data_IF_703297905022
#
_entry.id   IF_703297905022
#
_cell.length_a   1.000
_cell.length_b   1.000
_cell.length_c   1.000
_cell.angle_alpha   90.00
_cell.angle_beta   90.00
_cell.angle_gamma   90.00
#
_symmetry.space_group_name_H-M   'P 1'
#
loop_
_entity.id
_entity.type
_entity.pdbx_description
1 polymer ?
#
# COMPACT_ATOMS: atom_id res chain seq x y z
N UNK A 1 -34.53 -26.84 23.85
CA UNK A 1 -35.50 -25.51 23.63
C UNK A 1 -34.57 -24.48 22.42
N UNK A 2 -35.31 -24.27 21.60
CA UNK A 2 -35.32 -23.96 20.04
C UNK A 2 -35.12 -22.66 20.30
N UNK A 3 -34.03 -21.83 20.46
CA UNK A 3 -34.65 -19.93 20.48
C UNK A 3 -34.99 -19.48 18.84
N UNK A 4 -36.26 -19.62 18.90
CA UNK A 4 -36.31 -18.74 17.99
C UNK A 4 -36.04 -17.52 17.48
N UNK A 5 -35.24 -17.15 16.77
CA UNK A 5 -34.24 -15.83 16.82
C UNK A 5 -35.92 -14.54 16.50
N UNK A 6 -36.03 -13.86 16.93
CA UNK A 6 -37.13 -12.77 17.36
C UNK A 6 -36.52 -11.83 15.79
N UNK A 7 -37.36 -12.52 14.95
CA UNK A 7 -37.20 -11.05 13.52
C UNK A 7 -37.51 -9.82 14.18
N UNK A 8 -36.53 -9.39 13.73
CA UNK A 8 -36.32 -7.61 14.53
C UNK A 8 -37.30 -7.11 13.58
N UNK A 9 -37.80 -6.15 14.30
CA UNK A 9 -39.08 -5.28 13.25
C UNK A 9 -38.74 -4.29 12.74
N UNK A 10 -39.19 -4.00 11.52
CA UNK A 10 -38.93 -2.54 10.51
C UNK A 10 -38.32 -1.67 11.30
N UNK A 11 -39.10 -1.33 12.16
CA UNK A 11 -38.33 -0.11 12.73
C UNK A 11 -37.75 -0.20 13.70
N UNK A 12 -37.20 -0.97 14.50
CA UNK A 12 -36.03 -1.81 15.41
C UNK A 12 -34.64 -1.43 14.21
N UNK A 13 -34.97 -2.01 12.69
CA UNK A 13 -33.53 -2.27 12.08
C UNK A 13 -33.32 -0.59 11.48
N UNK A 14 -34.42 0.20 11.53
CA UNK A 14 -34.67 1.42 11.31
C UNK A 14 -33.36 2.49 12.15
N UNK A 15 -34.30 2.26 13.56
CA UNK A 15 -33.46 3.13 14.84
C UNK A 15 -31.97 2.28 14.64
N UNK A 16 -31.36 1.50 14.76
CA UNK A 16 -30.49 0.26 15.01
C UNK A 16 -29.68 0.98 13.85
N UNK A 17 -30.15 1.65 12.37
CA UNK A 17 -29.20 2.04 11.31
C UNK A 17 -29.24 4.08 11.72
N UNK A 18 -30.32 4.13 12.53
CA UNK A 18 -29.86 5.57 13.04
C UNK A 18 -29.21 5.91 13.83
N UNK A 19 -29.04 4.88 14.84
CA UNK A 19 -27.82 4.96 15.58
C UNK A 19 -26.57 4.99 15.53
N UNK A 20 -26.39 4.06 14.20
CA UNK A 20 -24.64 3.92 14.29
C UNK A 20 -24.25 4.82 12.94
N UNK A 21 -25.61 5.33 12.37
CA UNK A 21 -25.43 6.83 11.58
C UNK A 21 -25.04 8.03 12.45
N UNK A 22 -25.73 7.91 13.62
CA UNK A 22 -25.22 9.50 14.70
C UNK A 22 -24.04 9.30 15.16
N UNK A 23 -23.49 7.73 15.95
CA UNK A 23 -22.11 7.79 16.36
C UNK A 23 -21.21 8.07 15.42
N UNK A 24 -21.42 7.63 14.02
CA UNK A 24 -20.79 7.92 12.73
C UNK A 24 -19.94 9.28 12.91
N UNK A 25 -21.27 10.34 12.66
CA UNK A 25 -21.13 11.56 12.60
C UNK A 25 -20.39 12.65 13.65
N UNK A 26 -20.63 11.63 15.03
CA UNK A 26 -19.79 12.01 16.14
C UNK A 26 -18.53 11.79 16.42
N UNK A 27 -18.30 10.53 15.75
CA UNK A 27 -16.85 10.57 15.59
C UNK A 27 -15.57 10.85 14.47
N UNK A 28 -16.71 11.37 13.58
CA UNK A 28 -15.92 12.67 12.74
C UNK A 28 -15.81 13.50 13.29
N UNK A 29 -16.18 13.88 14.26
CA UNK A 29 -16.39 16.08 14.59
C UNK A 29 -14.72 15.17 15.86
N UNK A 30 -14.73 14.02 16.22
CA UNK A 30 -13.90 13.78 16.99
C UNK A 30 -12.70 13.97 16.41
N UNK A 31 -12.31 13.22 15.16
CA UNK A 31 -10.68 13.40 14.70
C UNK A 31 -10.61 15.01 14.15
N UNK A 32 -11.11 15.73 14.47
CA UNK A 32 -10.84 17.62 14.77
C UNK A 32 -10.52 17.86 15.95
N UNK A 33 -10.13 17.40 16.69
CA UNK A 33 -9.79 17.59 17.85
C UNK A 33 -8.20 18.33 18.28
N UNK A 34 -7.67 17.47 17.74
CA UNK A 34 -6.15 17.67 17.54
C UNK A 34 -5.54 16.97 16.26
N UNK A 35 -4.26 17.79 15.70
CA UNK A 35 -3.47 17.12 14.79
C UNK A 35 -3.27 15.79 15.03
N UNK A 36 -3.17 15.10 15.95
CA UNK A 36 -3.02 13.50 16.67
C UNK A 36 -4.16 13.12 16.34
N UNK A 37 -5.64 13.03 16.44
CA UNK A 37 -6.62 12.04 16.19
C UNK A 37 -6.71 12.61 14.89
N UNK A 38 -6.54 13.51 13.78
CA UNK A 38 -6.57 13.47 12.52
C UNK A 38 -5.60 12.55 11.49
N UNK A 39 -4.43 12.97 12.70
CA UNK A 39 -2.90 11.68 12.07
C UNK A 39 -3.66 10.61 11.87
N UNK A 40 -4.04 9.79 13.20
CA UNK A 40 -4.38 8.37 13.50
C UNK A 40 -6.15 7.83 12.69
N UNK A 41 -7.02 9.11 12.12
CA UNK A 41 -7.66 8.80 11.62
C UNK A 41 -7.41 8.96 9.92
N UNK A 42 -6.56 9.40 9.61
CA UNK A 42 -5.93 9.39 8.11
C UNK A 42 -4.90 8.38 7.72
N UNK A 43 -4.18 7.53 8.38
CA UNK A 43 -3.59 6.61 8.51
C UNK A 43 -4.45 5.26 8.60
N UNK A 44 -5.14 5.64 9.27
CA UNK A 44 -6.28 4.59 8.99
C UNK A 44 -7.61 4.34 8.09
N UNK A 45 -7.67 5.69 7.39
CA UNK A 45 -8.54 5.86 6.13
C UNK A 45 -7.40 5.21 5.06
N UNK A 46 -6.34 5.31 5.30
CA UNK A 46 -5.36 4.76 3.92
C UNK A 46 -5.32 3.39 3.84
N UNK A 47 -5.42 2.67 5.21
CA UNK A 47 -5.42 1.07 5.37
C UNK A 47 -6.47 0.90 4.90
N UNK A 48 -8.15 1.49 4.81
CA UNK A 48 -9.32 0.97 4.59
C UNK A 48 -9.62 1.73 3.14
N UNK A 49 -8.93 2.01 2.59
CA UNK A 49 -9.46 2.90 1.30
C UNK A 49 -10.50 2.52 0.73
N UNK A 50 -10.47 1.19 0.49
CA UNK A 50 -12.13 0.44 -0.01
C UNK A 50 -12.73 0.43 0.33
N UNK A 51 -13.18 0.34 1.95
CA UNK A 51 -14.84 0.94 2.46
C UNK A 51 -14.75 2.43 2.55
N UNK A 52 -15.97 2.89 2.17
CA UNK A 52 -16.31 4.49 1.96
C UNK A 52 -15.89 5.28 3.37
N UNK A 53 -15.56 6.46 3.83
CA UNK A 53 -15.33 6.89 4.69
C UNK A 53 -16.66 6.74 6.16
N UNK A 54 -17.70 6.45 5.82
CA UNK A 54 -18.20 6.11 7.05
C UNK A 54 -18.27 5.21 7.70
N UNK A 55 -18.04 3.91 6.70
CA UNK A 55 -17.47 2.35 7.00
C UNK A 55 -15.91 2.41 7.74
N UNK A 56 -14.99 3.02 7.06
CA UNK A 56 -13.97 3.61 8.03
C UNK A 56 -13.73 3.58 9.45
N UNK A 57 -14.86 4.79 9.13
CA UNK A 57 -15.05 5.38 10.93
C UNK A 57 -15.88 4.61 11.51
N UNK A 58 -16.41 3.41 11.31
CA UNK A 58 -17.42 2.80 12.01
C UNK A 58 -16.26 1.68 12.61
N UNK A 59 -15.31 1.18 11.42
CA UNK A 59 -14.55 0.43 11.78
C UNK A 59 -13.28 0.99 13.07
N UNK A 60 -13.28 1.64 12.82
CA UNK A 60 -12.21 2.41 13.83
C UNK A 60 -12.95 2.61 14.97
N UNK A 61 -13.66 3.23 15.24
CA UNK A 61 -14.46 3.57 16.68
C UNK A 61 -15.22 1.92 17.39
N UNK A 62 -15.20 0.84 17.01
CA UNK A 62 -15.92 -0.17 17.00
C UNK A 62 -14.59 -1.03 17.08
N UNK A 63 -13.34 -0.82 16.81
CA UNK A 63 -12.45 -1.73 16.79
C UNK A 63 -10.94 -0.93 16.24
N UNK A 64 -10.70 -0.56 17.65
CA UNK A 64 -9.49 0.17 17.41
C UNK A 64 -7.83 -0.73 16.90
N UNK A 65 -7.13 -0.24 16.33
CA UNK A 65 -6.26 -1.43 15.46
C UNK A 65 -6.47 -2.41 14.94
N UNK A 66 -7.68 -2.45 14.25
CA UNK A 66 -7.98 -3.20 12.88
C UNK A 66 -6.86 -3.00 11.68
N UNK A 67 -6.80 -3.85 11.77
CA UNK A 67 -5.67 -3.86 10.07
C UNK A 67 -5.98 -4.55 8.70
N UNK A 68 -7.05 -5.61 9.40
CA UNK A 68 -7.35 -6.22 7.87
C UNK A 68 -8.90 -6.44 7.87
N UNK A 69 -9.99 -6.15 7.54
CA UNK A 69 -11.42 -7.09 7.79
C UNK A 69 -12.20 -7.31 6.39
N UNK A 70 -12.87 -8.44 7.11
CA UNK A 70 -13.56 -9.07 5.49
C UNK A 70 -15.03 -9.74 6.63
N UNK A 71 -15.82 -9.86 5.48
CA UNK A 71 -16.52 -10.31 5.99
C UNK A 71 -16.84 -11.79 6.68
N UNK A 72 -17.34 -12.62 7.14
CA UNK A 72 -17.60 -13.46 7.29
C UNK A 72 -17.45 -14.68 6.12
N UNK A 73 -18.53 -14.36 5.50
CA UNK A 73 -18.15 -15.11 3.84
C UNK A 73 -16.83 -14.95 3.12
N UNK A 74 -16.45 -13.87 3.25
CA UNK A 74 -14.94 -13.48 2.65
C UNK A 74 -13.70 -14.20 3.33
N UNK A 75 -13.98 -14.36 5.15
CA UNK A 75 -12.88 -15.26 5.36
C UNK A 75 -12.87 -17.00 5.33
N UNK A 76 -14.16 -17.07 5.36
CA UNK A 76 -14.20 -18.16 4.83
C UNK A 76 -13.79 -19.22 3.65
N UNK A 77 -14.21 -18.50 2.59
CA UNK A 77 -13.73 -18.23 0.92
C UNK A 77 -12.07 -18.56 1.23
N UNK A 78 -11.70 -17.37 1.70
CA UNK A 78 -10.12 -17.74 1.76
C UNK A 78 -9.53 -18.75 2.10
N UNK A 79 -10.39 -19.70 3.38
CA UNK A 79 -9.91 -20.49 4.13
C UNK A 79 -9.66 -20.66 5.35
N UNK A 80 -10.39 -19.10 5.91
CA UNK A 80 -10.24 -18.81 7.44
C UNK A 80 -11.12 -19.04 8.35
N UNK A 81 -11.82 -19.45 9.18
CA UNK A 81 -12.30 -19.30 10.10
C UNK A 81 -12.39 -18.03 11.17
N UNK A 82 -13.54 -17.12 11.68
CA UNK A 82 -13.71 -16.17 12.72
C UNK A 82 -14.16 -17.19 14.44
N UNK A 83 -12.88 -16.53 15.01
CA UNK A 83 -13.24 -17.62 16.06
C UNK A 83 -14.10 -17.62 17.20
N UNK A 84 -14.58 -18.02 17.61
CA UNK A 84 -15.78 -18.76 18.09
C UNK A 84 -15.79 -17.76 19.13
N UNK A 85 -16.84 -17.16 19.49
CA UNK A 85 -17.44 -15.56 20.51
C UNK A 85 -17.48 -14.36 19.92
N UNK A 86 -16.52 -14.04 18.74
CA UNK A 86 -16.34 -13.07 17.98
C UNK A 86 -17.54 -12.27 18.46
N UNK A 87 -17.22 -11.02 17.80
CA UNK A 87 -18.47 -9.66 18.00
C UNK A 87 -17.86 -9.55 16.78
N UNK A 88 -18.84 -8.64 15.62
CA UNK A 88 -18.34 -8.89 14.04
C UNK A 88 -18.81 -7.09 14.52
N UNK A 89 -17.88 -6.27 13.53
CA UNK A 89 -18.02 -4.80 13.46
C UNK A 89 -18.75 -4.57 12.31
N UNK A 90 -19.89 -3.76 12.98
CA UNK A 90 -20.91 -3.18 12.45
C UNK A 90 -20.68 -2.13 11.04
N UNK A 91 -21.00 -2.49 9.66
CA UNK A 91 -21.18 -1.67 8.73
C UNK A 91 -22.02 -1.35 8.08
N UNK A 92 -22.59 -0.30 7.36
CA UNK A 92 -23.77 0.12 6.98
C UNK A 92 -23.19 -0.53 4.83
N UNK A 93 -24.37 -1.47 4.54
CA UNK A 93 -24.18 -1.70 3.38
C UNK A 93 -25.31 -1.07 2.42
N UNK A 94 -24.67 -0.77 1.56
CA UNK A 94 -25.98 -0.32 0.66
C UNK A 94 -26.84 -1.04 -0.22
N UNK A 95 -28.00 -1.05 -0.76
CA UNK A 95 -28.77 -1.90 -0.93
C UNK A 95 -29.68 -1.17 -2.72
N UNK A 96 -29.93 -1.53 -3.48
CA UNK A 96 -30.99 -0.96 -4.58
C UNK A 96 -32.27 -1.66 -4.51
N UNK A 97 -32.95 -1.13 -4.38
CA UNK A 97 -34.70 -1.39 -4.83
C UNK A 97 -34.60 -1.43 -6.57
N UNK A 98 -34.80 -2.63 -6.95
CA UNK A 98 -35.14 -2.76 -8.24
C UNK A 98 -36.54 -1.23 -8.77
N UNK A 99 -36.28 -0.52 -10.12
CA UNK A 99 -37.10 0.10 -10.42
C UNK A 99 -38.27 -0.80 -11.31
N UNK A 100 -39.69 -0.32 -10.72
CA UNK A 100 -40.42 -0.58 -11.49
C UNK A 100 -41.44 0.13 -12.22
N UNK A 101 -42.27 -0.06 -12.98
CA UNK A 101 -43.16 0.56 -13.50
C UNK A 101 -44.75 -0.38 -13.30
N UNK A 102 -45.78 0.45 -13.45
CA UNK A 102 -47.43 0.44 -13.19
C UNK A 102 -47.77 -0.17 -14.99
N UNK A 103 -48.03 -1.09 -14.85
CA UNK A 103 -48.99 -1.85 -16.04
C UNK A 103 -50.24 -1.13 -15.99
N UNK A 104 -50.68 -1.49 -17.56
CA UNK A 104 -52.12 -0.79 -17.75
C UNK A 104 -52.88 -1.86 -16.84
N UNK A 105 -52.82 -2.67 -16.14
CA UNK A 105 -53.71 -3.61 -15.60
C UNK A 105 -53.42 -3.11 -13.90
N UNK A 106 -52.80 -2.26 -13.64
CA UNK A 106 -52.64 -1.52 -12.34
C UNK A 106 -51.38 -2.41 -11.38
N UNK A 107 -50.41 -3.79 -12.39
CA UNK A 107 -49.65 -4.39 -11.72
C UNK A 107 -48.50 -3.84 -11.34
N UNK A 108 -47.54 -3.79 -10.69
CA UNK A 108 -46.49 -3.10 -10.47
C UNK A 108 -44.91 -4.29 -10.77
N UNK A 109 -44.45 -3.61 -12.45
CA UNK A 109 -43.26 -4.94 -12.83
C UNK A 109 -42.48 -3.75 -13.15
N UNK A 110 -41.16 -5.05 -13.09
CA UNK A 110 -39.76 -4.42 -12.88
C UNK A 110 -39.57 -3.96 -14.04
N UNK A 111 -38.83 -2.75 -14.43
CA UNK A 111 -38.48 -2.06 -15.32
C UNK A 111 -37.66 -2.87 -16.11
N UNK A 112 -36.67 -3.76 -15.93
CA UNK A 112 -35.94 -4.88 -16.44
C UNK A 112 -36.32 -5.65 -17.36
N UNK A 113 -37.84 -6.02 -16.50
CA UNK A 113 -38.77 -6.99 -17.67
C UNK A 113 -39.53 -6.77 -18.31
N UNK A 114 -39.90 -5.57 -18.81
CA UNK A 114 -40.53 -4.15 -19.37
C UNK A 114 -40.81 -4.61 -21.08
N UNK A 115 -41.58 -4.64 -21.56
CA UNK A 115 -41.62 -5.24 -23.75
C UNK A 115 -41.08 -4.42 -24.08
N UNK A 116 -40.94 -4.04 -25.11
CA UNK A 116 -40.33 -2.93 -25.92
C UNK A 116 -41.77 -2.21 -25.97
N UNK A 117 -42.92 -2.14 -25.80
CA UNK A 117 -43.53 -1.17 -25.82
C UNK A 117 -43.90 -0.30 -24.61
N UNK A 118 -43.75 -1.16 -23.74
CA UNK A 118 -43.88 -0.94 -22.40
C UNK A 118 -42.49 0.20 -22.04
N UNK A 119 -41.35 -0.43 -22.81
CA UNK A 119 -39.81 0.82 -22.63
C UNK A 119 -40.43 1.81 -23.14
N UNK A 120 -40.86 1.76 -24.44
CA UNK A 120 -41.78 3.11 -24.77
C UNK A 120 -41.97 4.24 -24.03
N UNK A 121 -43.19 3.69 -23.69
CA UNK A 121 -44.22 3.68 -22.35
C UNK A 121 -43.58 4.88 -20.91
N UNK A 122 -42.85 4.10 -20.51
CA UNK A 122 -41.52 4.65 -19.67
C UNK A 122 -40.84 5.58 -20.23
N UNK A 123 -40.54 5.41 -21.48
CA UNK A 123 -39.35 6.30 -21.46
C UNK A 123 -40.54 7.66 -21.77
N UNK A 124 -41.54 7.62 -21.96
CA UNK A 124 -42.59 8.97 -22.50
C UNK A 124 -43.54 9.60 -21.33
N UNK A 125 -42.73 8.60 -20.49
CA UNK A 125 -43.55 9.18 -19.12
C UNK A 125 -45.03 9.11 -18.73
N UNK A 126 -45.45 7.81 -19.58
CA UNK A 126 -46.51 7.57 -19.93
C UNK A 126 -47.29 6.93 -18.45
N UNK A 127 -46.69 6.27 -17.88
CA UNK A 127 -46.55 5.21 -16.85
C UNK A 127 -46.31 5.51 -15.56
N UNK A 128 -46.97 5.26 -14.24
CA UNK A 128 -46.56 5.65 -13.02
C UNK A 128 -45.11 5.02 -12.81
N UNK A 129 -44.35 5.57 -12.03
CA UNK A 129 -43.11 4.61 -12.34
C UNK A 129 -42.87 4.74 -10.45
N UNK A 130 -41.95 3.58 -9.62
CA UNK A 130 -41.56 3.30 -8.54
C UNK A 130 -39.86 3.35 -9.33
N UNK A 131 -39.71 4.65 -8.83
CA UNK A 131 -37.90 4.74 -9.18
C UNK A 131 -36.81 3.80 -8.29
N UNK A 132 -35.92 3.35 -8.78
CA UNK A 132 -34.74 2.48 -7.80
C UNK A 132 -34.49 3.62 -6.64
N UNK A 133 -34.88 2.74 -5.57
CA UNK A 133 -34.32 3.70 -4.17
C UNK A 133 -33.16 3.08 -3.49
N UNK A 134 -32.00 3.87 -3.19
CA UNK A 134 -31.01 3.27 -2.49
C UNK A 134 -31.28 3.12 -0.71
N UNK A 135 -31.08 2.22 -0.13
CA UNK A 135 -31.44 2.17 1.43
C UNK A 135 -30.34 1.14 1.80
N UNK A 136 -30.28 0.99 3.11
CA UNK A 136 -28.85 1.03 4.14
C UNK A 136 -29.50 -0.78 4.86
N UNK A 137 -28.31 -1.32 4.81
CA UNK A 137 -28.91 -2.59 6.03
C UNK A 137 -27.48 -2.42 6.97
N UNK A 138 -27.50 -3.25 7.72
CA UNK A 138 -26.22 -3.48 8.84
C UNK A 138 -25.39 -4.78 8.72
N UNK A 139 -24.36 -4.24 7.94
CA UNK A 139 -23.45 -5.73 7.67
C UNK A 139 -22.38 -6.21 9.29
N UNK A 140 -21.84 -6.91 8.80
CA UNK A 140 -20.75 -7.29 10.01
C UNK A 140 -19.28 -8.08 9.09
N UNK A 141 -18.29 -7.07 9.43
CA UNK A 141 -17.02 -7.84 9.14
C UNK A 141 -16.49 -8.41 10.70
N UNK A 142 -15.03 -8.31 10.34
CA UNK A 142 -14.39 -9.37 11.59
C UNK A 142 -12.64 -8.84 10.87
N UNK A 143 -12.32 -8.27 11.79
CA UNK A 143 -10.67 -7.95 11.70
C UNK A 143 -10.04 -9.45 11.67
N UNK A 144 -8.48 -9.34 10.94
CA UNK A 144 -7.80 -10.44 11.03
C UNK A 144 -7.91 -11.46 12.28
N UNK A 145 -7.52 -10.51 13.44
CA UNK A 145 -6.92 -11.19 14.74
C UNK A 145 -8.39 -11.47 15.40
N UNK A 146 -9.37 -11.29 14.82
CA UNK A 146 -10.73 -12.07 15.23
C UNK A 146 -10.74 -13.66 14.48
N UNK A 147 -10.22 -14.08 13.68
CA UNK A 147 -9.56 -14.87 12.72
C UNK A 147 -8.68 -16.17 13.30
N UNK A 148 -8.74 -16.95 11.91
CA UNK A 148 -7.31 -18.21 12.72
C UNK A 148 -6.48 -18.04 11.61
N UNK A 149 -6.74 -16.78 10.99
CA UNK A 149 -5.59 -16.02 9.68
C UNK A 149 -4.08 -15.91 10.40
N UNK A 150 -3.02 -16.07 9.73
CA UNK A 150 -1.89 -15.89 10.34
C UNK A 150 -1.31 -14.71 9.71
N UNK A 151 0.08 -13.74 10.09
CA UNK A 151 0.37 -12.85 9.60
C UNK A 151 1.14 -12.91 8.50
N UNK A 152 1.13 -14.01 8.00
CA UNK A 152 2.12 -14.43 7.27
C UNK A 152 1.29 -15.02 5.85
N UNK A 153 0.12 -15.06 6.60
CA UNK A 153 -1.36 -15.71 5.15
C UNK A 153 -2.05 -14.42 4.46
N UNK A 154 -1.81 -12.93 5.35
CA UNK A 154 -2.30 -11.75 4.82
C UNK A 154 -1.71 -11.24 3.51
N UNK A 155 -0.22 -11.35 3.03
CA UNK A 155 -0.01 -11.17 1.89
C UNK A 155 -1.22 -11.88 0.65
N UNK A 156 -1.26 -13.49 0.56
CA UNK A 156 -1.63 -13.76 0.09
C UNK A 156 -2.91 -13.06 -0.25
N UNK A 157 -3.96 -13.03 0.92
CA UNK A 157 -5.52 -12.40 0.86
C UNK A 157 -5.46 -10.70 0.45
N UNK A 158 -4.67 -10.25 1.00
CA UNK A 158 -4.45 -8.72 0.48
C UNK A 158 -3.37 -8.39 0.01
N UNK A 159 -3.08 -8.37 -1.06
CA UNK A 159 -1.98 -8.09 -2.34
C UNK A 159 -1.45 -7.03 -2.44
N UNK A 160 -2.40 -5.88 -2.44
CA UNK A 160 -2.30 -4.80 -2.98
C UNK A 160 -1.93 -3.86 -1.35
N UNK A 161 -2.21 -4.61 0.04
CA UNK A 161 -1.85 -4.15 0.79
C UNK A 161 -0.54 -4.03 1.83
N UNK A 162 0.42 -4.69 0.58
CA UNK A 162 1.94 -5.23 1.72
C UNK A 162 2.88 -4.48 0.69
N UNK A 163 2.47 -3.83 -0.14
CA UNK A 163 3.38 -2.87 -0.88
C UNK A 163 3.92 -1.91 -0.14
N UNK A 164 5.65 -1.91 0.08
CA UNK A 164 6.50 -1.69 0.76
C UNK A 164 6.88 -0.40 0.02
N UNK A 165 7.04 0.96 0.25
CA UNK A 165 6.82 1.99 -0.09
C UNK A 165 8.31 2.50 0.16
N UNK A 166 9.52 1.99 -0.07
CA UNK A 166 10.92 2.25 0.60
C UNK A 166 11.55 3.14 -0.75
N UNK A 167 12.36 4.44 -1.03
CA UNK A 167 12.91 4.98 -1.94
C UNK A 167 13.07 4.06 -2.96
N UNK A 168 14.26 3.25 -2.54
CA UNK A 168 14.02 2.21 -3.57
C UNK A 168 12.36 2.09 -4.98
N UNK A 169 11.60 2.16 -4.47
CA UNK A 169 10.53 2.39 -5.33
C UNK A 169 10.16 3.74 -5.70
N UNK A 170 10.46 4.57 -5.46
CA UNK A 170 10.59 5.86 -5.92
C UNK A 170 10.06 6.41 -7.79
N UNK A 171 10.77 5.50 -8.10
CA UNK A 171 10.65 5.45 -10.16
C UNK A 171 8.74 4.68 -10.45
N UNK A 172 8.94 3.86 -9.80
CA UNK A 172 7.31 3.12 -9.94
C UNK A 172 6.18 4.02 -9.44
N UNK A 173 6.43 4.58 -8.24
CA UNK A 173 5.63 5.59 -7.40
C UNK A 173 5.14 7.03 -7.91
N UNK A 174 6.16 7.09 -8.67
CA UNK A 174 6.31 8.19 -9.72
C UNK A 174 5.29 8.36 -11.02
N UNK A 175 5.62 7.24 -11.35
CA UNK A 175 4.95 6.50 -12.57
C UNK A 175 3.00 6.56 -12.12
N UNK A 176 3.47 6.13 -11.16
CA UNK A 176 1.68 5.52 -10.64
C UNK A 176 1.03 7.39 -10.14
N UNK A 177 1.57 8.26 -9.73
CA UNK A 177 1.59 9.57 -9.74
C UNK A 177 0.93 10.56 -11.08
N UNK A 178 1.77 9.94 -12.29
CA UNK A 178 1.70 10.53 -13.30
C UNK A 178 0.58 9.58 -14.31
N UNK A 179 0.16 8.49 -14.20
CA UNK A 179 -1.07 7.79 -14.37
C UNK A 179 -2.10 8.27 -13.55
N UNK A 180 -2.15 8.62 -12.43
CA UNK A 180 -2.93 9.66 -11.88
C UNK A 180 -3.21 10.78 -12.70
N UNK A 181 -3.05 11.91 -12.99
CA UNK A 181 -2.52 13.03 -14.15
C UNK A 181 -3.24 12.52 -15.10
N UNK A 182 -2.53 11.11 -15.77
CA UNK A 182 -3.33 10.86 -17.43
C UNK A 182 -4.71 11.01 -17.00
N UNK A 183 -5.20 10.10 -15.60
CA UNK A 183 -6.92 9.68 -15.63
C UNK A 183 -7.56 10.55 -14.76
N UNK A 184 -7.21 12.23 -14.48
CA UNK A 184 -7.96 12.72 -14.09
C UNK A 184 -7.78 14.11 -15.09
N UNK A 185 -7.49 13.82 -16.60
CA UNK A 185 -7.17 14.51 -17.34
C UNK A 185 -6.16 16.07 -17.26
N UNK A 186 -5.01 15.60 -15.83
CA UNK A 186 -4.16 16.74 -15.47
C UNK A 186 -3.05 16.76 -16.21
N UNK A 187 -2.28 17.72 -16.80
CA UNK A 187 -0.85 17.48 -17.27
C UNK A 187 0.38 18.10 -16.24
N UNK A 188 1.63 17.57 -16.41
CA UNK A 188 2.58 17.41 -15.43
C UNK A 188 2.83 18.07 -16.64
N UNK A 189 3.51 19.76 -15.75
CA UNK A 189 4.75 20.62 -16.91
C UNK A 189 5.29 21.38 -16.48
N UNK A 190 6.67 21.24 -17.26
CA UNK A 190 8.18 22.52 -16.35
C UNK A 190 7.11 23.55 -16.02
N UNK A 191 7.28 24.23 -14.88
CA UNK A 191 7.09 25.63 -14.22
C UNK A 191 7.12 26.79 -15.54
N UNK A 192 5.76 27.43 -15.39
CA UNK A 192 5.64 28.50 -16.62
C UNK A 192 6.65 29.70 -16.14
N UNK A 193 6.95 29.89 -14.75
CA UNK A 193 8.37 30.65 -14.51
C UNK A 193 9.10 30.13 -13.17
N UNK A 194 9.98 31.06 -12.54
CA UNK A 194 11.43 30.32 -11.73
C UNK A 194 9.88 30.41 -10.49
N UNK A 195 9.59 28.99 -9.48
CA UNK A 195 9.01 29.33 -8.85
C UNK A 195 9.80 29.48 -6.72
N UNK A 196 11.35 30.19 -7.15
CA UNK A 196 12.36 30.35 -6.28
C UNK A 196 12.02 29.10 -4.92
N UNK A 197 11.44 29.78 -3.82
CA UNK A 197 10.95 28.51 -2.73
C UNK A 197 9.84 27.86 -2.59
N UNK A 198 8.80 28.07 -3.31
CA UNK A 198 7.69 27.30 -3.69
C UNK A 198 7.80 26.37 -4.35
N UNK A 199 7.26 24.89 -3.50
CA UNK A 199 7.53 23.49 -4.27
C UNK A 199 6.58 23.27 -5.48
N UNK A 200 5.27 24.08 -5.52
CA UNK A 200 4.52 23.33 -6.30
C UNK A 200 3.37 23.84 -6.98
N UNK A 201 2.62 24.10 -7.97
CA UNK A 201 1.67 25.23 -8.69
C UNK A 201 1.02 24.04 -9.19
N UNK A 202 -0.19 24.48 -9.35
CA UNK A 202 -1.69 23.50 -9.68
C UNK A 202 -2.14 24.96 -10.41
N UNK A 203 -2.37 25.03 -11.74
CA UNK A 203 -3.57 25.96 -12.60
C UNK A 203 -4.32 24.99 -12.65
N UNK A 204 -5.69 25.72 -12.15
CA UNK A 204 -7.50 25.22 -12.31
C UNK A 204 -7.61 25.14 -13.51
N UNK A 205 -7.52 26.67 -13.94
CA UNK A 205 -7.97 27.09 -15.46
C UNK A 205 -7.19 26.32 -16.56
N UNK A 206 -6.20 25.91 -16.76
CA UNK A 206 -5.39 24.82 -17.77
C UNK A 206 -5.50 22.96 -17.51
N UNK A 207 -5.68 23.16 -16.30
CA UNK A 207 -5.34 21.46 -15.64
C UNK A 207 -4.03 21.34 -15.68
N UNK A 208 -3.10 21.95 -15.02
CA UNK A 208 -1.81 22.00 -15.37
C UNK A 208 -1.46 21.67 -13.69
N UNK A 209 -0.39 20.98 -13.73
CA UNK A 209 0.37 21.21 -11.94
C UNK A 209 1.98 21.26 -12.28
N UNK A 210 2.72 21.85 -12.07
CA UNK A 210 4.40 22.11 -12.09
C UNK A 210 5.05 22.00 -10.66
N UNK A 211 5.64 21.56 -10.57
CA UNK A 211 6.68 21.20 -9.37
C UNK A 211 8.11 21.83 -9.88
N UNK A 212 8.65 22.33 -8.24
CA UNK A 212 10.14 22.64 -8.80
C UNK A 212 10.83 21.73 -8.53
N UNK A 213 11.41 22.54 -9.70
CA UNK A 213 12.88 21.43 -10.20
C UNK A 213 13.96 20.76 -8.90
N UNK A 214 13.56 21.53 -7.97
CA UNK A 214 14.52 21.73 -6.83
C UNK A 214 14.25 20.99 -5.62
N UNK A 215 13.08 20.04 -5.89
CA UNK A 215 12.76 19.55 -4.91
C UNK A 215 13.60 18.39 -4.76
N UNK A 216 13.55 17.76 -3.50
CA UNK A 216 13.91 16.41 -3.14
C UNK A 216 13.60 15.33 -3.79
N UNK A 217 13.13 13.83 -3.83
CA UNK A 217 12.27 12.87 -4.37
C UNK A 217 11.16 13.00 -3.15
N UNK A 218 11.40 12.87 -1.84
CA UNK A 218 10.41 12.85 -1.09
C UNK A 218 9.25 13.91 -1.05
N UNK A 219 9.79 15.36 -1.63
CA UNK A 219 9.39 16.08 -1.82
C UNK A 219 8.68 16.34 -2.91
N UNK A 220 9.15 15.88 -4.44
CA UNK A 220 8.83 15.51 -5.16
C UNK A 220 7.29 14.90 -5.12
N UNK A 221 6.90 13.47 -4.44
CA UNK A 221 6.24 12.51 -4.21
C UNK A 221 5.02 13.77 -3.52
N UNK A 222 5.45 14.05 -2.19
CA UNK A 222 4.14 14.76 -1.16
C UNK A 222 3.50 16.00 -2.32
N UNK A 223 4.58 16.70 -2.37
CA UNK A 223 4.25 18.27 -3.50
C UNK A 223 3.43 17.44 -4.64
N UNK A 224 3.36 16.82 -5.13
CA UNK A 224 3.03 16.25 -6.98
C UNK A 224 1.30 15.94 -5.91
N UNK A 225 1.46 15.08 -5.51
CA UNK A 225 -0.03 14.53 -4.69
C UNK A 225 -0.84 15.30 -4.32
N UNK A 226 -0.02 16.97 -3.14
CA UNK A 226 -0.98 18.01 -3.44
C UNK A 226 -1.37 18.80 -4.29
N UNK A 227 -0.93 19.08 -5.54
CA UNK A 227 -0.96 19.88 -6.34
C UNK A 227 -2.09 19.14 -7.50
N UNK A 228 -1.66 17.28 -7.26
CA UNK A 228 -2.82 16.74 -8.23
C UNK A 228 -4.19 16.48 -7.44
N UNK A 229 -4.11 16.73 -6.10
CA UNK A 229 -5.40 16.75 -4.95
C UNK A 229 -6.53 18.26 -5.45
N UNK A 230 -5.33 19.08 -5.67
CA UNK A 230 -5.74 20.02 -6.48
C UNK A 230 -6.82 20.50 -7.61
N UNK A 231 -5.75 19.82 -8.15
CA UNK A 231 -6.00 20.11 -10.00
C UNK A 231 -7.39 18.97 -10.38
N UNK A 232 -7.90 17.70 -9.48
CA UNK A 232 -8.93 16.98 -9.60
C UNK A 232 -10.20 17.95 -8.50
N UNK A 233 -9.79 17.81 -7.58
CA UNK A 233 -10.93 18.86 -6.59
C UNK A 233 -11.34 20.03 -6.80
N UNK A 234 -10.12 20.95 -7.16
CA UNK A 234 -10.83 22.28 -7.79
C UNK A 234 -10.23 23.16 -8.79
N UNK A 235 -11.18 22.20 -9.66
CA UNK A 235 -11.09 22.63 -11.35
C UNK A 235 -11.60 24.23 -11.40
N UNK A 236 -11.55 25.03 -12.70
CA UNK A 236 -11.95 26.13 -12.85
C UNK A 236 -13.89 26.04 -12.33
N UNK A 237 -14.72 25.26 -12.67
CA UNK A 237 -15.85 25.24 -12.05
C UNK A 237 -16.15 25.08 -10.96
N UNK A 238 -15.37 24.20 -10.13
CA UNK A 238 -15.42 23.86 -8.30
C UNK A 238 -14.68 24.55 -7.26
N UNK A 239 -13.95 25.31 -7.97
CA UNK A 239 -13.06 25.74 -6.78
C UNK A 239 -13.60 27.08 -6.24
N UNK A 240 -14.26 27.86 -6.66
CA UNK A 240 -15.38 28.68 -6.35
C UNK A 240 -16.43 28.34 -4.95
N UNK A 241 -16.50 26.74 -4.98
CA UNK A 241 -17.67 26.23 -3.72
C UNK A 241 -16.77 26.16 -2.60
N UNK A 242 -15.17 26.42 -2.57
CA UNK A 242 -14.63 26.43 -1.19
C UNK A 242 -13.75 27.46 -1.03
N UNK A 243 -13.67 27.74 0.39
CA UNK A 243 -12.79 28.51 0.75
C UNK A 243 -11.11 28.25 0.59
N UNK A 244 -10.12 28.89 0.30
CA UNK A 244 -9.33 28.44 0.54
C UNK A 244 -8.63 27.22 1.89
N UNK A 245 -9.12 27.73 2.99
CA UNK A 245 -8.64 26.75 4.13
C UNK A 245 -9.38 25.48 3.46
N UNK A 246 -10.53 25.26 3.05
CA UNK A 246 -11.15 23.83 2.65
C UNK A 246 -10.42 23.08 1.53
N UNK A 247 -10.04 24.24 0.53
CA UNK A 247 -9.05 23.64 -0.45
C UNK A 247 -7.90 22.77 0.33
N UNK A 248 -7.34 23.62 0.82
CA UNK A 248 -5.64 23.57 1.26
C UNK A 248 -5.42 22.43 2.17
N UNK A 249 -7.00 22.02 3.02
CA UNK A 249 -7.23 21.00 3.72
C UNK A 249 -7.28 19.98 2.51
N UNK A 250 -8.09 20.08 1.97
CA UNK A 250 -8.07 18.67 1.00
C UNK A 250 -7.59 18.05 0.62
N UNK A 251 -6.21 18.94 -0.18
CA UNK A 251 -4.93 18.64 -0.54
C UNK A 251 -4.01 17.93 0.06
N UNK A 252 -4.01 18.71 1.14
CA UNK A 252 -2.80 18.11 1.95
C UNK A 252 -3.54 16.67 2.73
N UNK A 253 -4.72 16.90 3.21
CA UNK A 253 -5.20 15.39 4.12
C UNK A 253 -5.23 13.99 2.45
N UNK A 254 -5.21 14.86 1.45
CA UNK A 254 -5.16 13.49 0.59
C UNK A 254 -4.19 13.26 0.04
N UNK A 255 -2.81 14.21 0.07
CA UNK A 255 -1.34 13.42 -0.37
C UNK A 255 -0.83 13.20 1.23
N UNK A 256 -1.21 13.70 2.02
CA UNK A 256 -0.99 13.05 3.88
C UNK A 256 -0.89 11.25 3.96
N UNK A 257 -2.58 11.38 3.18
CA UNK A 257 -2.78 10.40 3.29
C UNK A 257 -2.36 9.06 2.21
N UNK A 258 -2.11 9.39 1.47
CA UNK A 258 -1.39 8.49 -0.05
C UNK A 258 0.20 8.44 0.25
N UNK A 259 0.74 9.05 0.78
CA UNK A 259 2.27 9.15 1.04
C UNK A 259 2.16 8.48 2.22
N UNK A 260 1.10 8.03 2.95
CA UNK A 260 1.28 7.37 4.31
C UNK A 260 1.51 6.18 4.48
N UNK A 261 0.56 5.79 3.12
CA UNK A 261 0.29 4.56 3.09
C UNK A 261 1.32 3.38 2.02
N UNK A 262 2.22 4.30 1.57
CA UNK A 262 3.28 3.95 1.06
C UNK A 262 4.41 3.87 1.78
N UNK A 263 4.17 4.50 3.45
CA UNK A 263 5.16 4.04 4.46
C UNK A 263 6.41 5.55 4.29
N UNK A 264 5.86 6.27 3.35
CA UNK A 264 6.35 7.76 3.67
C UNK A 264 5.88 8.44 4.57
N UNK A 265 6.41 9.41 5.88
CA UNK A 265 6.27 10.17 6.88
C UNK A 265 6.05 11.50 6.59
N UNK A 266 5.20 12.25 5.97
CA UNK A 266 5.16 13.50 5.78
C UNK A 266 4.79 14.24 6.95
N UNK A 267 4.80 13.81 8.26
CA UNK A 267 4.26 14.51 9.59
C UNK A 267 4.78 15.57 10.01
N UNK A 268 5.95 15.26 9.86
CA UNK A 268 7.16 16.77 10.05
C UNK A 268 6.44 18.01 9.49
N UNK A 269 5.96 18.18 8.20
CA UNK A 269 5.84 19.06 7.02
C UNK A 269 4.02 19.49 7.14
N UNK A 270 3.45 18.29 7.08
CA UNK A 270 1.95 18.36 6.66
C UNK A 270 0.69 18.81 8.04
N UNK A 271 1.38 18.50 9.19
CA UNK A 271 0.36 18.60 10.21
C UNK A 271 0.14 20.33 11.02
N UNK A 272 1.73 21.05 10.92
CA UNK A 272 1.58 22.08 11.42
C UNK A 272 1.14 23.32 10.50
N UNK A 273 1.50 22.80 9.17
CA UNK A 273 0.60 23.38 7.65
C UNK A 273 -0.45 23.60 8.11
N UNK A 274 -1.09 22.19 8.36
CA UNK A 274 -2.76 21.88 8.54
C UNK A 274 -3.47 23.03 9.68
N UNK A 275 -2.23 23.40 10.63
CA UNK A 275 -2.56 23.89 11.73
C UNK A 275 -2.82 25.18 11.77
N UNK A 276 -1.86 25.33 10.65
CA UNK A 276 -1.57 26.91 10.07
C UNK A 276 -3.25 27.57 9.29
N UNK A 277 -3.45 26.29 8.84
CA UNK A 277 -4.99 26.78 7.86
C UNK A 277 -6.55 26.30 8.56
N UNK A 278 -6.26 25.31 9.71
CA UNK A 278 -7.47 24.94 10.38
C UNK A 278 -7.38 25.60 11.37
N UNK A 279 -6.89 26.78 12.00
CA UNK A 279 -6.81 27.31 13.56
C UNK A 279 -7.57 28.17 12.91
N UNK A 280 -8.57 28.47 14.05
CA UNK A 280 -8.92 29.83 14.22
C UNK A 280 -10.45 29.85 13.12
N UNK A 281 -10.66 28.99 12.53
CA UNK A 281 -11.22 28.74 10.92
C UNK A 281 -12.78 28.11 10.64
N UNK A 282 -13.35 28.34 10.35
CA UNK A 282 -14.89 27.24 10.97
C UNK A 282 -14.64 26.66 9.56
N UNK A 283 -14.18 25.42 9.15
CA UNK A 283 -14.28 24.30 8.23
C UNK A 283 -15.94 23.69 7.94
N UNK A 284 -16.65 24.26 7.07
CA UNK A 284 -17.87 23.80 6.98
C UNK A 284 -18.21 22.83 6.54
N UNK A 285 -19.35 21.65 6.74
CA UNK A 285 -19.43 20.77 6.33
C UNK A 285 -18.40 19.64 6.35
N UNK A 286 -17.83 19.51 7.47
CA UNK A 286 -16.91 18.81 7.82
C UNK A 286 -16.74 16.98 7.50
N UNK A 287 -17.91 16.40 7.60
CA UNK A 287 -17.92 14.92 6.84
C UNK A 287 -18.41 15.16 5.41
N UNK A 288 -18.32 16.02 4.62
CA UNK A 288 -18.28 16.23 3.01
C UNK A 288 -16.43 16.38 2.85
N UNK A 289 -15.99 16.88 3.85
CA UNK A 289 -14.80 17.33 3.10
C UNK A 289 -14.26 16.28 3.69
N UNK A 290 -14.14 15.62 4.71
CA UNK A 290 -13.85 13.88 4.81
C UNK A 290 -13.65 13.24 3.45
N UNK A 291 -14.75 13.24 3.02
CA UNK A 291 -15.72 12.19 2.25
C UNK A 291 -14.67 12.74 1.06
N UNK A 292 -15.00 13.37 0.61
CA UNK A 292 -13.85 14.10 -0.69
C UNK A 292 -12.61 14.03 -0.70
N UNK A 293 -11.54 14.19 0.01
CA UNK A 293 -10.49 13.82 0.72
C UNK A 293 -10.19 12.36 0.15
N UNK A 294 -11.02 11.34 1.05
CA UNK A 294 -11.39 9.92 1.38
C UNK A 294 -11.42 9.45 -0.18
N UNK A 295 -12.42 9.68 -0.86
CA UNK A 295 -12.89 9.53 -2.63
C UNK A 295 -11.11 9.83 -3.25
N UNK A 296 -11.20 10.98 -3.29
CA UNK A 296 -9.81 11.25 -3.85
C UNK A 296 -8.69 10.20 -3.71
N UNK A 297 -8.46 9.91 -1.96
CA UNK A 297 -7.25 9.05 -2.20
C UNK A 297 -7.10 8.07 -1.99
N UNK A 298 -8.49 7.20 -2.35
CA UNK A 298 -9.01 5.89 -2.52
C UNK A 298 -8.91 5.55 -4.30
N UNK A 299 -8.66 7.23 -5.48
CA UNK A 299 -8.49 6.22 -6.50
C UNK A 299 -7.29 6.51 -6.84
N UNK A 300 -6.33 7.98 -5.88
CA UNK A 300 -5.01 7.96 -6.08
C UNK A 300 -3.97 6.51 -5.63
N UNK A 301 -4.94 6.12 -4.73
CA UNK A 301 -4.09 4.49 -3.93
C UNK A 301 -4.81 3.69 -4.96
N UNK A 302 -5.38 3.31 -5.67
CA UNK A 302 -6.12 2.40 -6.79
C UNK A 302 -5.12 2.67 -8.07
N UNK A 303 -5.24 3.63 -8.37
CA UNK A 303 -4.14 4.16 -9.61
C UNK A 303 -3.15 3.77 -9.39
N UNK A 304 -2.12 4.14 -8.28
CA UNK A 304 -0.73 4.02 -7.95
C UNK A 304 -0.58 2.19 -7.92
N UNK A 305 -1.90 1.49 -7.02
CA UNK A 305 -1.60 0.01 -7.08
C UNK A 305 -1.40 -0.72 -8.50
N UNK A 306 -2.34 -0.03 -9.05
CA UNK A 306 -2.77 -0.64 -10.40
C UNK A 306 -1.56 -0.71 -11.00
N UNK A 307 -0.58 0.47 -11.03
CA UNK A 307 0.99 1.02 -12.09
C UNK A 307 1.59 -0.25 -11.44
N UNK A 308 2.16 -0.11 -9.68
CA UNK A 308 2.92 -0.98 -8.91
C UNK A 308 2.82 -2.13 -9.12
N UNK A 309 1.82 -2.93 -9.38
CA UNK A 309 1.02 -4.24 -9.62
C UNK A 309 1.86 -4.73 -10.72
N UNK A 310 1.66 -3.75 -12.17
CA UNK A 310 1.95 -4.15 -13.71
C UNK A 310 3.23 -4.14 -13.73
N UNK A 311 4.17 -2.95 -12.71
CA UNK A 311 5.39 -2.82 -13.08
C UNK A 311 6.02 -4.34 -12.21
N UNK A 312 5.32 -4.92 -11.43
CA UNK A 312 6.04 -6.24 -10.40
C UNK A 312 5.73 -7.49 -11.51
N UNK A 313 4.73 -7.36 -11.86
CA UNK A 313 4.46 -8.84 -13.06
C UNK A 313 5.23 -8.17 -14.11
N UNK A 314 5.71 -7.16 -14.87
CA UNK A 314 6.41 -6.90 -16.02
C UNK A 314 7.96 -7.65 -15.06
N UNK A 315 8.40 -7.30 -14.01
CA UNK A 315 9.81 -7.42 -12.93
C UNK A 315 9.64 -8.87 -13.06
N UNK A 316 8.57 -9.79 -12.68
CA UNK A 316 8.25 -10.78 -13.16
C UNK A 316 8.39 -11.71 -14.09
N UNK A 317 8.01 -10.99 -15.26
CA UNK A 317 7.68 -11.85 -16.70
C UNK A 317 9.49 -11.92 -17.46
N UNK A 318 9.97 -10.70 -16.89
CA UNK A 318 11.08 -10.31 -17.32
C UNK A 318 11.95 -11.45 -16.80
N UNK A 319 12.22 -11.90 -15.60
CA UNK A 319 12.08 -12.86 -14.41
C UNK A 319 12.72 -14.00 -15.22
N UNK A 320 11.43 -14.10 -15.41
CA UNK A 320 11.05 -15.72 -15.96
C UNK A 320 11.13 -15.59 -17.45
N UNK A 321 10.76 -14.81 -18.36
CA UNK A 321 11.60 -14.49 -19.86
C UNK A 321 13.34 -14.97 -19.88
N UNK A 322 13.98 -14.02 -18.75
CA UNK A 322 15.45 -14.75 -18.71
C UNK A 322 15.34 -15.70 -17.94
N UNK A 323 14.82 -16.07 -16.92
CA UNK A 323 14.81 -17.55 -16.42
C UNK A 323 14.48 -19.07 -17.63
N UNK A 324 13.70 -18.89 -18.94
CA UNK A 324 13.30 -19.52 -19.82
C UNK A 324 14.50 -19.17 -21.02
N UNK A 325 14.94 -18.29 -21.24
CA UNK A 325 15.69 -18.03 -22.34
C UNK A 325 17.13 -18.61 -21.41
N UNK A 326 17.56 -18.93 -20.54
CA UNK A 326 18.57 -19.27 -19.29
C UNK A 326 18.34 -21.28 -19.46
N UNK A 327 17.26 -21.82 -19.16
CA UNK A 327 16.87 -22.96 -19.74
C UNK A 327 16.71 -23.63 -20.77
N UNK A 328 16.85 -22.87 -21.63
CA UNK A 328 16.50 -23.21 -23.99
C UNK A 328 18.25 -22.84 -24.02
N UNK A 329 19.01 -22.63 -23.06
CA UNK A 329 20.42 -23.06 -23.00
C UNK A 329 20.88 -24.23 -22.50
N UNK A 330 20.11 -24.63 -22.49
CA UNK A 330 20.64 -26.52 -21.59
C UNK A 330 21.53 -27.15 -22.63
N UNK A 331 21.78 -26.82 -24.06
CA UNK A 331 22.40 -27.17 -24.73
C UNK A 331 24.56 -26.42 -24.66
N UNK A 332 24.42 -25.15 -23.31
CA UNK A 332 25.58 -24.29 -23.50
C UNK A 332 25.75 -24.41 -21.99
N UNK A 333 25.57 -25.42 -20.88
CA UNK A 333 25.62 -25.37 -19.55
C UNK A 333 26.98 -24.68 -18.99
N UNK A 334 28.00 -25.34 -19.61
CA UNK A 334 29.88 -25.09 -19.11
C UNK A 334 30.11 -23.99 -19.66
N UNK A 335 29.59 -23.10 -20.92
CA UNK A 335 29.87 -22.16 -21.13
C UNK A 335 29.11 -20.87 -20.11
N UNK A 336 28.18 -21.06 -19.40
CA UNK A 336 27.47 -19.96 -18.25
C UNK A 336 27.73 -20.24 -17.20
N UNK A 337 28.12 -21.48 -16.87
CA UNK A 337 28.91 -21.50 -15.22
C UNK A 337 30.16 -20.79 -15.09
N UNK A 338 31.17 -21.41 -16.23
CA UNK A 338 32.48 -20.58 -16.71
C UNK A 338 32.30 -18.92 -16.41
N UNK A 339 31.64 -18.30 -17.50
CA UNK A 339 31.19 -17.11 -17.69
C UNK A 339 31.13 -16.44 -15.90
N UNK A 340 29.99 -16.56 -15.76
CA UNK A 340 29.43 -16.48 -14.32
C UNK A 340 30.34 -16.40 -13.27
N UNK A 341 31.40 -17.62 -13.10
CA UNK A 341 32.72 -17.71 -12.49
C UNK A 341 33.21 -16.60 -12.43
N UNK A 342 33.53 -16.54 -13.96
CA UNK A 342 34.56 -15.44 -13.75
C UNK A 342 34.12 -14.09 -13.80
N UNK A 343 32.74 -13.67 -13.67
CA UNK A 343 32.16 -12.56 -13.12
C UNK A 343 32.33 -12.22 -11.47
N UNK A 344 31.94 -13.26 -11.10
CA UNK A 344 31.97 -13.35 -9.58
C UNK A 344 33.64 -13.45 -9.20
N UNK A 345 34.43 -13.54 -9.73
CA UNK A 345 35.79 -13.64 -9.19
C UNK A 345 36.26 -11.89 -10.02
N UNK A 346 36.14 -11.04 -10.94
CA UNK A 346 36.36 -9.82 -11.14
C UNK A 346 35.61 -9.00 -9.98
N UNK A 347 34.31 -9.90 -10.03
CA UNK A 347 33.69 -8.76 -8.74
C UNK A 347 34.26 -8.90 -7.36
N UNK A 348 34.40 -10.21 -7.11
CA UNK A 348 35.15 -10.19 -5.50
C UNK A 348 36.53 -9.60 -5.71
N UNK A 349 37.40 -9.63 -6.83
CA UNK A 349 38.69 -9.09 -6.75
C UNK A 349 38.85 -7.36 -6.76
N UNK A 350 37.64 -7.12 -7.17
CA UNK A 350 37.55 -5.41 -7.28
C UNK A 350 37.09 -5.41 -5.60
N UNK A 351 36.18 -5.38 -5.33
CA UNK A 351 35.91 -5.53 -3.91
C UNK A 351 36.97 -5.90 -2.71
N UNK A 352 38.08 -6.86 -2.83
CA UNK A 352 38.90 -7.03 -2.21
C UNK A 352 40.00 -6.12 -2.53
N UNK A 353 40.10 -5.00 -3.93
CA UNK A 353 40.83 -3.92 -4.02
C UNK A 353 40.38 -2.80 -3.08
N UNK A 354 39.21 -2.51 -3.15
CA UNK A 354 38.45 -1.17 -2.74
C UNK A 354 38.70 -1.39 -1.25
N UNK A 355 38.12 -2.59 -0.39
CA UNK A 355 38.94 -2.71 0.77
C UNK A 355 39.74 -2.73 1.28
N UNK A 356 41.20 -3.33 0.51
CA UNK A 356 43.19 -2.57 0.83
C UNK A 356 43.07 -1.23 0.59
N UNK A 357 42.30 -0.53 -0.21
CA UNK A 357 42.24 1.16 -0.83
C UNK A 357 41.74 1.88 -0.01
N UNK A 358 40.37 1.48 1.03
CA UNK A 358 39.67 2.15 1.76
C UNK A 358 40.41 2.93 3.11
N UNK A 359 40.56 4.44 3.39
CA UNK A 359 40.94 4.98 4.26
C UNK A 359 39.85 5.98 4.72
N UNK A 360 39.98 5.78 6.34
CA UNK A 360 38.95 5.98 7.04
C UNK A 360 39.05 8.30 6.86
N UNK A 361 40.10 8.70 6.22
CA UNK A 361 40.12 10.10 5.91
C UNK A 361 39.23 10.44 4.66
N UNK A 362 39.04 9.52 4.03
CA UNK A 362 38.67 9.74 2.47
C UNK A 362 37.31 8.89 2.31
N UNK A 363 36.26 9.70 2.47
CA UNK A 363 34.62 9.21 2.55
C UNK A 363 34.20 8.46 1.18
N UNK A 364 35.30 8.91 0.14
CA UNK A 364 34.34 8.29 -1.15
C UNK A 364 35.17 6.83 -1.66
N UNK A 365 36.37 6.66 -0.36
CA UNK A 365 36.94 5.41 -0.88
C UNK A 365 35.97 4.23 -0.12
N UNK A 366 35.33 4.68 1.21
CA UNK A 366 34.26 3.85 2.02
C UNK A 366 33.18 3.58 0.98
N UNK A 367 32.74 4.64 0.66
CA UNK A 367 31.59 4.29 -0.79
C UNK A 367 32.02 3.63 -1.58
N UNK A 368 32.76 3.77 -2.18
CA UNK A 368 33.12 2.64 -3.04
C UNK A 368 33.44 0.72 -2.90
N UNK A 369 34.40 1.22 -2.08
CA UNK A 369 34.31 -0.01 -1.11
C UNK A 369 32.85 -0.90 -0.57
N UNK A 370 31.64 -0.15 -0.50
CA UNK A 370 30.19 -0.24 0.16
C UNK A 370 29.94 -0.81 -1.16
N UNK A 371 29.93 0.00 -2.23
CA UNK A 371 29.12 -0.53 -3.36
C UNK A 371 29.56 -1.54 -4.10
N UNK A 372 30.99 -1.77 -3.68
CA UNK A 372 31.52 -3.17 -5.00
C UNK A 372 31.01 -4.10 -3.63
N UNK A 373 31.24 -4.38 -2.45
CA UNK A 373 30.91 -5.54 -1.66
C UNK A 373 29.48 -6.10 -1.72
N UNK A 374 28.48 -5.11 -2.11
CA UNK A 374 27.01 -5.11 -2.29
C UNK A 374 26.69 -5.71 -4.18
N UNK A 375 27.56 -5.43 -4.94
CA UNK A 375 27.67 -5.70 -6.18
C UNK A 375 28.06 -7.27 -6.25
N UNK A 376 29.13 -7.75 -5.28
CA UNK A 376 29.52 -8.84 -4.91
C UNK A 376 28.63 -9.84 -4.22
N UNK A 377 27.71 -9.20 -3.33
CA UNK A 377 26.92 -10.35 -2.44
C UNK A 377 25.69 -10.20 -3.38
N UNK A 378 25.15 -9.27 -4.26
CA UNK A 378 23.88 -9.76 -4.30
C UNK A 378 23.99 -10.47 -5.68
N UNK A 379 25.18 -10.29 -6.46
CA UNK A 379 25.55 -11.35 -7.61
C UNK A 379 25.59 -12.68 -7.18
N UNK A 380 26.45 -12.90 -6.23
CA UNK A 380 26.35 -14.14 -5.40
C UNK A 380 25.47 -15.16 -5.18
N UNK A 381 24.83 -14.42 -4.41
CA UNK A 381 22.93 -14.75 -4.16
C UNK A 381 22.37 -14.97 -5.02
N UNK A 382 22.07 -14.66 -6.28
CA UNK A 382 21.43 -14.50 -6.97
C UNK A 382 21.85 -15.79 -7.86
N UNK A 383 23.40 -15.83 -8.06
CA UNK A 383 23.82 -17.09 -8.86
C UNK A 383 23.75 -18.69 -7.86
N UNK A 384 23.91 -18.46 -6.75
CA UNK A 384 23.46 -19.75 -6.05
C UNK A 384 22.10 -19.99 -6.14
N UNK A 385 20.88 -19.06 -5.76
CA UNK A 385 19.82 -19.17 -5.48
C UNK A 385 19.26 -19.82 -7.16
N UNK A 386 19.70 -19.25 -8.24
CA UNK A 386 19.24 -19.95 -9.82
C UNK A 386 20.12 -21.12 -9.65
N UNK A 387 21.29 -21.61 -9.07
CA UNK A 387 21.76 -23.16 -9.35
C UNK A 387 22.75 -22.56 -10.66
N UNK A 388 23.09 -21.35 -10.57
CA UNK A 388 24.09 -21.17 -11.66
C UNK A 388 25.70 -21.69 -11.32
N UNK A 389 25.34 -21.44 -10.05
CA UNK A 389 26.99 -21.94 -9.46
C UNK A 389 27.21 -22.66 -7.86
N UNK A 390 27.73 -23.81 -7.36
CA UNK A 390 27.04 -24.42 -6.16
C UNK A 390 28.31 -23.27 -5.10
N UNK A 391 27.62 -23.63 -3.77
CA UNK A 391 28.33 -23.08 -2.40
C UNK A 391 29.87 -23.20 -2.50
N UNK A 392 30.62 -24.05 -2.92
CA UNK A 392 31.63 -24.73 -3.27
C UNK A 392 32.34 -24.11 -4.22
N UNK A 393 32.16 -23.66 -5.37
CA UNK A 393 32.53 -23.33 -6.55
C UNK A 393 33.02 -21.97 -5.92
N UNK A 394 31.72 -21.24 -5.80
CA UNK A 394 31.96 -19.70 -4.77
C UNK A 394 33.40 -19.58 -3.81
N UNK A 395 33.69 -20.83 -3.20
CA UNK A 395 34.09 -20.88 -2.01
C UNK A 395 35.86 -20.90 -2.50
N UNK A 396 35.69 -21.88 -3.53
CA UNK A 396 37.04 -22.08 -4.03
C UNK A 396 37.71 -21.14 -5.39
N UNK A 397 37.15 -20.21 -5.84
CA UNK A 397 37.28 -19.11 -6.77
C UNK A 397 37.19 -17.90 -5.68
N UNK A 398 36.56 -17.53 -4.49
CA UNK A 398 37.40 -16.49 -3.22
C UNK A 398 38.75 -16.97 -2.91
N UNK A 399 38.98 -17.85 -3.07
CA UNK A 399 39.93 -18.62 -2.26
C UNK A 399 41.20 -17.95 -3.54
N UNK A 400 40.72 -18.40 -4.44
CA UNK A 400 41.60 -18.19 -5.44
C UNK A 400 42.36 -16.77 -5.85
N UNK A 401 40.69 -16.10 -6.05
CA UNK A 401 41.46 -14.27 -5.85
C UNK A 401 42.13 -13.92 -4.86
N UNK A 402 42.04 -13.99 -3.43
CA UNK A 402 42.60 -14.20 -2.30
C UNK A 402 43.99 -14.02 -2.30
N UNK A 403 44.29 -15.39 -2.93
CA UNK A 403 45.66 -15.97 -3.21
C UNK A 403 46.32 -14.98 -4.46
N UNK A 404 46.09 -14.89 -5.38
CA UNK A 404 46.59 -13.68 -6.19
C UNK A 404 46.90 -12.41 -5.91
N UNK A 405 45.73 -11.98 -5.05
CA UNK A 405 46.06 -10.58 -4.49
C UNK A 405 47.14 -10.48 -3.45
N UNK A 406 47.34 -11.63 -2.82
CA UNK A 406 48.56 -12.04 -1.84
C UNK A 406 49.64 -12.03 -2.62
N UNK A 407 49.88 -12.57 -3.20
CA UNK A 407 51.54 -12.59 -4.53
C UNK A 407 51.23 -11.10 -5.30
N UNK A 408 50.35 -10.69 -5.65
CA UNK A 408 50.29 -8.82 -5.94
C UNK A 408 50.87 -8.11 -5.02
N UNK A 409 51.39 -8.12 -4.01
CA UNK A 409 51.58 -7.05 -2.73
C UNK A 409 50.54 -6.41 -2.00
N UNK A 410 49.62 -6.89 -3.09
CA UNK A 410 48.13 -6.02 -1.74
C UNK A 410 47.67 -6.40 -0.35
N UNK A 411 48.24 -5.30 0.42
CA UNK A 411 48.53 -5.74 1.73
C UNK A 411 47.35 -5.48 1.96
N UNK A 412 45.91 -6.24 2.03
CA UNK A 412 44.69 -6.41 3.13
C UNK A 412 44.42 -5.83 4.92
N UNK A 413 44.82 -4.50 5.15
CA UNK A 413 44.48 -4.34 6.19
C UNK A 413 43.82 -4.55 7.06
N UNK A 414 43.87 -5.39 8.02
CA UNK A 414 42.72 -5.80 8.89
C UNK A 414 42.02 -4.70 10.12
N UNK A 415 41.30 -3.85 9.38
CA UNK A 415 40.83 -3.13 10.12
C UNK A 415 39.95 -1.85 9.27
N UNK A 416 38.87 -2.05 7.79
CA UNK A 416 38.03 -1.72 8.97
C UNK A 416 36.63 -3.08 9.47
N UNK A 417 36.84 -3.90 10.77
CA UNK A 417 35.14 -4.59 10.85
C UNK A 417 34.13 -3.53 10.89
N UNK A 418 33.90 -3.25 9.50
CA UNK A 418 32.51 -2.22 9.43
C UNK A 418 31.64 -2.94 10.24
N UNK A 419 30.89 -1.94 11.72
CA UNK A 419 29.77 -2.64 12.38
C UNK A 419 28.61 -2.86 11.61
N UNK A 420 28.62 -2.60 10.23
CA UNK A 420 27.38 -2.35 10.13
C UNK A 420 26.66 -4.50 9.58
N UNK A 421 27.35 -5.15 8.82
CA UNK A 421 26.68 -6.33 9.20
C UNK A 421 26.67 -6.85 10.97
N UNK A 422 27.41 -6.32 12.25
CA UNK A 422 26.78 -6.57 13.29
C UNK A 422 25.36 -5.61 13.76
N UNK A 423 24.80 -4.47 13.14
CA UNK A 423 24.37 -3.54 13.02
C UNK A 423 23.01 -4.41 12.48
N UNK A 424 23.20 -4.82 11.26
CA UNK A 424 22.10 -5.52 10.61
C UNK A 424 21.58 -6.65 11.96
N UNK A 425 22.38 -7.48 12.20
CA UNK A 425 22.19 -8.57 13.44
C UNK A 425 21.35 -8.18 14.81
N UNK A 426 21.32 -6.90 15.05
CA UNK A 426 21.03 -5.62 15.87
C UNK A 426 19.65 -5.11 15.31
N UNK A 427 19.19 -4.50 13.96
CA UNK A 427 18.20 -4.69 13.69
C UNK A 427 17.83 -4.94 13.12
N UNK A 428 17.13 -6.35 13.41
CA UNK A 428 16.17 -7.08 13.11
C UNK A 428 14.82 -6.54 13.74
N UNK A 429 13.66 -6.20 13.13
CA UNK A 429 13.17 -5.38 13.87
C UNK A 429 11.63 -6.22 14.13
N UNK A 430 11.83 -7.33 14.70
CA UNK A 430 11.46 -8.54 15.34
C UNK A 430 12.00 -9.29 16.75
N UNK A 431 12.91 -8.46 17.64
CA UNK A 431 13.66 -8.87 18.48
C UNK A 431 12.12 -8.33 20.13
N UNK A 432 11.37 -8.12 19.68
CA UNK A 432 10.22 -7.91 20.97
C UNK A 432 9.26 -9.15 20.99
N UNK A 433 9.47 -10.21 19.89
CA UNK A 433 8.81 -11.28 20.26
C UNK A 433 9.43 -12.69 20.94
N UNK A 434 10.26 -12.37 21.85
CA UNK A 434 10.84 -13.40 22.81
C UNK A 434 9.77 -13.70 24.42
N UNK A 435 9.05 -14.59 24.00
CA UNK A 435 8.87 -15.41 24.84
C UNK A 435 8.06 -17.00 24.46
N UNK A 436 8.36 -17.62 22.97
CA UNK A 436 7.83 -18.39 22.09
C UNK A 436 9.26 -18.75 22.19
N UNK A 437 10.53 -19.42 22.54
CA UNK A 437 11.04 -20.47 22.05
C UNK A 437 11.64 -20.96 22.90
N UNK A 438 10.85 -22.08 23.75
CA UNK A 438 10.72 -23.14 24.55
C UNK A 438 10.22 -24.59 24.24
N UNK A 439 9.86 -24.36 23.25
CA UNK A 439 8.61 -25.69 22.88
C UNK A 439 9.68 -26.52 21.69
N UNK A 440 10.83 -26.17 20.82
CA UNK A 440 11.39 -27.20 19.77
C UNK A 440 12.37 -27.48 20.22
N UNK A 441 12.72 -27.60 21.75
CA UNK A 441 13.64 -28.76 22.41
C UNK A 441 13.80 -29.99 22.76
N UNK A 442 12.51 -29.89 22.50
CA UNK A 442 11.72 -31.65 22.94
C UNK A 442 11.29 -32.45 21.79
N UNK A 443 10.94 -32.15 20.51
CA UNK A 443 10.81 -32.97 19.70
C UNK A 443 11.73 -33.54 19.08
N UNK A 444 13.13 -33.01 19.27
CA UNK A 444 14.51 -33.80 18.08
C UNK A 444 15.14 -34.98 19.24
N UNK A 445 14.55 -34.71 20.41
CA UNK A 445 15.17 -35.98 21.41
C UNK A 445 13.96 -37.49 21.70
N UNK A 446 12.60 -37.66 20.98
CA UNK A 446 12.17 -38.40 20.54
C UNK A 446 11.94 -39.32 19.09
N UNK A 447 12.52 -38.82 18.09
CA UNK A 447 12.85 -39.52 17.08
C UNK A 447 13.84 -40.38 17.17
N UNK A 448 14.69 -39.94 17.69
CA UNK A 448 16.82 -40.27 17.56
C UNK A 448 15.96 -41.83 18.57
N UNK A 449 15.38 -42.33 19.38
CA UNK A 449 14.98 -43.09 20.13
C UNK A 449 14.44 -45.02 20.27
N UNK A 450 14.58 -44.80 18.42
CA UNK A 450 13.35 -46.04 17.59
C UNK A 450 14.09 -46.97 16.62
N UNK A 451 15.58 -46.36 16.38
CA UNK A 451 16.30 -47.02 15.45
C UNK A 451 17.35 -48.79 16.13
N UNK A 452 17.45 -48.68 17.18
CA UNK A 452 18.04 -49.62 17.87
C UNK A 452 16.47 -50.78 18.67
N UNK A 453 16.13 -51.80 17.94
CA UNK A 453 15.84 -52.68 18.85
C UNK A 453 15.11 -53.26 18.12
N UNK A 454 15.61 -54.60 17.65
CA UNK A 454 15.31 -55.98 16.78
C UNK A 454 16.14 -56.68 16.66
#
# INVERSE_FOLDING_TARGET
>A
MNKKHATVSREEKKQKIADVTKQMETSIQGYFRSPQDMKEYLSFMAMFHRYSSSNITLIQNQFEGAQAVGSFSFWKEKGFAVKKGEKGIQILVPHQTAAKFKEKQGRWKLVTKASEEEKRQIASKQVEMKPSRLYFTIGYVFDASQTNVKATDLPRVFPNRWLEGTVANYQSLYKGMEAIAEKNDVKIIAPKEELGVVKGVSYPETREVALNPRNSELQQVKTLLHELAHAKLHTKETHIHYTTAEKEFQAEMTAYTVASYFGLDPSEYSLGYLASWTQGKELREKAKLVKEVHETAAEFLETIEIVLQQEKEKKAEQEVDVTERTQNITHTADHVSNAVEQELSEKYEAFKRAQGQETVRDIDSIFDRVLMEERYFSSKQVAIEHGLVTQESVQQLESNVQEKLGDNGVTITKQTRSHIVEQEKRYEPFRQFAPYQQVTKKESALEKGKEHTR
#
